data_IF_705860621618
#
_entry.id   IF_705860621618
#
_cell.length_a   1.000
_cell.length_b   1.000
_cell.length_c   1.000
_cell.angle_alpha   90.00
_cell.angle_beta   90.00
_cell.angle_gamma   90.00
#
_symmetry.space_group_name_H-M   'P 1'
#
loop_
_entity.id
_entity.type
_entity.pdbx_description
1 polymer ?
#
# COMPACT_ATOMS: atom_id res chain seq x y z
N UNK A 1 -13.48 5.06 9.53
CA UNK A 1 -13.43 3.82 8.86
C UNK A 1 -12.15 3.56 7.94
N UNK A 2 -12.12 2.69 7.22
CA UNK A 2 -10.75 2.11 6.90
C UNK A 2 -11.11 1.52 5.47
N UNK A 3 -10.19 1.80 4.25
CA UNK A 3 -10.68 1.83 3.16
C UNK A 3 -9.18 0.73 2.37
N UNK A 4 -9.59 0.16 1.81
CA UNK A 4 -8.24 -0.87 1.17
C UNK A 4 -8.84 -0.34 -0.09
N UNK A 5 -7.91 -0.16 -0.91
CA UNK A 5 -7.64 0.13 -2.56
C UNK A 5 -6.61 -0.86 -3.29
N UNK A 6 -6.98 -1.32 -4.46
CA UNK A 6 -5.77 -2.39 -5.02
C UNK A 6 -5.56 -1.73 -6.17
N UNK A 7 -4.32 -1.12 -6.69
CA UNK A 7 -4.08 -0.80 -8.00
C UNK A 7 -2.71 -1.52 -8.39
N UNK A 8 -3.26 -2.17 -9.89
CA UNK A 8 -2.06 -2.89 -10.72
C UNK A 8 -1.98 -2.34 -11.57
N UNK A 9 -0.21 -2.03 -11.11
CA UNK A 9 0.76 -1.16 -12.37
C UNK A 9 1.67 -2.38 -12.69
N UNK A 10 2.01 -1.85 -13.90
CA UNK A 10 2.91 -2.81 -15.14
C UNK A 10 4.65 -1.44 -14.62
N UNK A 11 4.79 -2.44 -13.49
CA UNK A 11 6.46 -2.13 -12.87
C UNK A 11 7.47 -3.07 -14.08
N UNK A 12 8.65 -2.24 -14.37
CA UNK A 12 9.91 -2.42 -15.22
C UNK A 12 10.91 -2.27 -14.17
N UNK A 13 11.09 -3.35 -13.93
CA UNK A 13 12.18 -3.99 -13.05
C UNK A 13 13.28 -5.12 -14.33
N UNK A 14 13.98 -4.47 -14.88
CA UNK A 14 14.95 -5.84 -16.02
C UNK A 14 13.41 -6.31 -16.74
N UNK A 15 12.30 -7.30 -16.34
CA UNK A 15 10.94 -7.26 -17.28
C UNK A 15 9.84 -6.54 -16.67
N UNK A 16 8.93 -6.33 -17.70
CA UNK A 16 7.86 -5.72 -17.49
C UNK A 16 6.80 -6.65 -16.95
N UNK A 17 6.53 -6.70 -15.17
CA UNK A 17 5.61 -7.28 -15.02
C UNK A 17 4.55 -6.70 -14.58
N UNK A 18 3.19 -7.42 -14.30
CA UNK A 18 2.16 -6.74 -13.37
C UNK A 18 1.76 -7.25 -11.72
N UNK A 19 2.52 -5.91 -11.04
CA UNK A 19 2.93 -5.72 -10.06
C UNK A 19 1.49 -4.90 -9.09
N UNK A 20 0.91 -5.47 -8.01
CA UNK A 20 -0.38 -5.19 -6.94
C UNK A 20 0.46 -3.92 -6.35
N UNK A 21 -0.13 -2.65 -6.48
CA UNK A 21 -0.08 -1.48 -5.06
C UNK A 21 -0.77 -1.52 -4.43
N UNK A 22 -1.14 -1.46 -2.75
CA UNK A 22 -2.02 -1.29 -2.08
C UNK A 22 -1.57 -0.43 -1.28
N UNK A 23 -3.17 0.26 -1.14
CA UNK A 23 -3.05 1.70 -0.40
C UNK A 23 -4.40 1.25 0.80
N UNK A 24 -3.89 1.68 2.02
CA UNK A 24 -4.89 1.80 3.49
C UNK A 24 -4.89 3.14 3.59
N UNK A 25 -6.16 3.78 3.58
CA UNK A 25 -7.07 4.97 3.50
C UNK A 25 -7.80 5.07 5.07
N UNK A 26 -7.52 5.59 5.96
CA UNK A 26 -7.88 5.90 7.14
C UNK A 26 -9.08 7.03 7.10
N UNK A 27 -10.21 7.15 7.43
CA UNK A 27 -11.19 8.33 7.28
C UNK A 27 -11.71 8.39 9.30
N UNK A 28 -10.94 9.63 9.55
CA UNK A 28 -11.51 9.86 10.92
C UNK A 28 -12.71 9.77 11.17
N UNK A 29 -13.64 9.83 12.44
CA UNK A 29 -14.65 10.30 13.11
C UNK A 29 -15.06 12.05 12.78
N UNK A 30 -13.93 13.00 12.39
CA UNK A 30 -14.30 14.01 12.32
C UNK A 30 -14.10 14.14 10.45
N UNK A 31 -14.08 13.40 10.12
CA UNK A 31 -14.29 12.90 8.17
C UNK A 31 -12.89 13.20 7.27
N UNK A 32 -11.59 13.63 8.33
CA UNK A 32 -10.19 13.48 8.02
C UNK A 32 -9.88 12.30 7.46
N UNK A 33 -9.13 12.28 6.06
CA UNK A 33 -8.73 11.12 5.10
C UNK A 33 -7.00 11.43 5.28
N UNK A 34 -6.78 9.98 5.44
CA UNK A 34 -5.09 10.11 5.63
C UNK A 34 -4.68 8.63 5.51
N UNK A 35 -3.72 8.61 4.72
CA UNK A 35 -3.10 7.34 4.16
C UNK A 35 -2.15 6.84 5.06
N UNK A 36 -3.30 5.86 6.03
CA UNK A 36 -2.61 4.89 7.14
C UNK A 36 -1.13 3.97 6.28
N UNK A 37 -1.03 3.40 5.25
CA UNK A 37 0.16 2.91 4.38
C UNK A 37 0.08 2.72 3.21
N UNK A 38 1.37 2.41 2.33
CA UNK A 38 1.41 1.60 0.90
C UNK A 38 1.85 0.39 0.88
N UNK A 39 1.99 -0.62 0.24
CA UNK A 39 3.06 -1.35 0.02
C UNK A 39 2.87 -2.08 -1.42
N UNK A 40 3.83 -2.35 -2.13
CA UNK A 40 3.73 -3.36 -3.06
C UNK A 40 3.61 -4.95 -3.67
N UNK A 41 2.81 -5.62 -3.45
CA UNK A 41 2.64 -6.91 -3.40
C UNK A 41 3.56 -7.23 -4.53
N UNK A 42 4.72 -8.47 -4.67
CA UNK A 42 5.35 -9.28 -5.32
C UNK A 42 4.35 -10.10 -5.61
N UNK A 43 3.46 -9.89 -6.67
CA UNK A 43 3.04 -10.67 -7.61
C UNK A 43 2.25 -12.22 -7.46
N UNK A 44 2.29 -12.77 -6.25
CA UNK A 44 1.99 -14.52 -5.68
C UNK A 44 2.25 -14.49 -4.50
N UNK A 45 2.48 -13.51 -3.67
CA UNK A 45 2.62 -14.23 -1.77
C UNK A 45 1.57 -13.23 -1.64
N UNK A 46 0.96 -13.59 -0.70
CA UNK A 46 -0.14 -13.15 -0.13
C UNK A 46 0.10 -12.34 1.30
N UNK A 47 -0.52 -10.93 1.37
CA UNK A 47 -0.09 -10.71 2.82
C UNK A 47 -0.31 -11.07 4.11
N UNK A 48 1.10 -10.95 4.46
CA UNK A 48 1.58 -11.20 5.46
C UNK A 48 3.05 -12.09 5.99
N UNK A 49 3.66 -11.25 6.18
CA UNK A 49 5.27 -11.86 6.88
C UNK A 49 6.07 -10.74 7.42
N UNK A 50 5.54 -9.72 7.98
CA UNK A 50 6.34 -9.25 9.01
C UNK A 50 5.16 -8.21 10.01
N UNK A 51 5.12 -8.73 11.28
CA UNK A 51 4.80 -8.13 12.32
C UNK A 51 4.52 -6.22 12.33
N UNK A 52 3.64 -5.76 12.62
CA UNK A 52 3.17 -4.12 13.19
C UNK A 52 3.49 -3.28 12.97
N UNK A 53 4.31 -2.94 11.62
CA UNK A 53 4.94 -1.45 11.53
C UNK A 53 4.46 -1.54 9.64
N UNK A 54 3.25 -0.50 9.49
CA UNK A 54 3.55 -0.24 7.91
C UNK A 54 4.90 0.91 8.12
N UNK A 55 5.24 0.52 6.95
CA UNK A 55 6.51 1.22 6.88
C UNK A 55 6.05 2.56 6.28
N UNK A 56 6.09 3.60 7.31
CA UNK A 56 5.87 5.01 6.20
C UNK A 56 6.64 5.19 5.62
N UNK A 57 6.10 5.63 4.43
CA UNK A 57 7.23 6.00 3.25
C UNK A 57 7.26 7.75 3.80
N UNK A 58 8.33 8.01 4.47
CA UNK A 58 8.39 8.52 5.55
C UNK A 58 8.00 10.16 4.80
N UNK A 59 7.42 10.92 5.13
CA UNK A 59 6.67 12.39 4.53
C UNK A 59 8.13 13.41 4.91
N UNK A 60 8.79 13.44 3.64
CA UNK A 60 9.80 14.45 3.32
C UNK A 60 9.20 15.84 4.21
N UNK A 61 10.02 16.46 4.75
CA UNK A 61 9.80 17.91 5.52
C UNK A 61 9.49 18.99 4.14
#
# INVERSE_FOLDING_TARGET
MVFIDAIFVKIRDGQVANRPIYVAVGVSCAGERDILGLWAGDGGEGYGTSTGSFPRIGAAA
#
